data_IF_124797296002
#
_entry.id   IF_124797296002
#
_cell.length_a   1.000
_cell.length_b   1.000
_cell.length_c   1.000
_cell.angle_alpha   90.00
_cell.angle_beta   90.00
_cell.angle_gamma   90.00
#
_symmetry.space_group_name_H-M   'P 1'
#
loop_
_entity.id
_entity.type
_entity.pdbx_description
1 polymer ?
#
# COMPACT_ATOMS: atom_id res chain seq x y z
N UNK A 1 3.46 3.46 4.40
CA UNK A 1 2.17 4.32 3.45
C UNK A 1 2.09 5.41 3.89
N UNK A 2 1.23 6.03 3.68
CA UNK A 2 1.45 7.75 3.55
C UNK A 2 0.35 7.41 4.86
N UNK A 3 0.31 8.72 5.56
CA UNK A 3 -0.49 8.85 6.86
C UNK A 3 -2.31 8.73 6.28
N UNK A 4 -2.62 8.60 6.56
CA UNK A 4 -4.55 7.99 5.97
C UNK A 4 -5.27 7.85 7.14
N UNK A 5 -5.24 8.37 8.25
CA UNK A 5 -6.10 8.70 9.27
C UNK A 5 -7.01 9.86 9.26
N UNK A 6 -8.25 9.88 9.54
CA UNK A 6 -9.21 10.85 9.11
C UNK A 6 -9.65 11.79 10.55
N UNK A 7 -10.47 11.98 10.51
CA UNK A 7 -11.09 12.84 11.59
C UNK A 7 -12.18 11.93 12.45
N UNK A 8 -12.31 11.10 11.93
CA UNK A 8 -13.25 9.96 11.95
C UNK A 8 -12.32 9.11 13.00
N UNK A 9 -11.35 8.42 12.91
CA UNK A 9 -10.34 7.75 13.62
C UNK A 9 -9.74 8.36 14.74
N UNK A 10 -9.47 9.65 14.30
CA UNK A 10 -9.12 10.89 14.92
C UNK A 10 -10.14 10.81 16.42
N UNK A 11 -11.39 11.43 15.99
CA UNK A 11 -12.39 11.17 16.95
C UNK A 11 -12.53 9.84 18.25
N UNK A 12 -12.50 8.62 17.04
CA UNK A 12 -12.68 7.26 17.83
C UNK A 12 -11.50 7.18 18.81
N UNK A 13 -10.14 7.69 18.61
CA UNK A 13 -9.22 7.38 19.69
C UNK A 13 -9.34 8.87 20.37
N UNK A 14 -9.59 9.88 20.25
CA UNK A 14 -9.97 10.99 21.09
C UNK A 14 -10.84 10.64 22.53
N UNK A 15 -12.15 9.66 22.13
CA UNK A 15 -13.50 9.30 22.96
C UNK A 15 -12.92 8.39 23.96
N UNK A 16 -11.73 7.09 22.93
CA UNK A 16 -11.96 6.03 23.79
C UNK A 16 -10.63 6.38 25.03
N UNK A 17 -9.81 7.43 24.40
CA UNK A 17 -8.49 7.97 25.73
C UNK A 17 -9.27 8.83 26.88
N UNK A 18 -10.20 9.74 26.34
CA UNK A 18 -11.16 10.66 27.08
C UNK A 18 -12.00 9.41 28.08
N UNK A 19 -12.80 8.23 27.84
CA UNK A 19 -13.51 7.50 28.65
C UNK A 19 -12.38 6.44 29.19
N UNK A 20 -11.50 6.00 28.75
CA UNK A 20 -10.46 5.65 29.59
C UNK A 20 -9.62 6.37 30.72
N UNK A 21 -9.22 7.90 30.61
CA UNK A 21 -8.91 8.67 31.56
C UNK A 21 -10.37 8.97 32.39
N UNK A 22 -11.26 9.10 32.15
CA UNK A 22 -12.58 9.28 32.85
C UNK A 22 -13.82 8.70 33.14
N UNK A 23 -13.06 7.44 33.17
CA UNK A 23 -14.55 6.30 33.30
C UNK A 23 -15.64 6.96 34.31
N UNK A 24 -16.79 7.08 33.35
CA UNK A 24 -18.25 7.69 33.56
C UNK A 24 -18.25 9.24 33.95
N UNK A 25 -17.52 9.81 32.99
CA UNK A 25 -16.86 11.30 33.65
C UNK A 25 -16.22 11.93 35.05
N UNK A 26 -15.82 10.69 35.62
CA UNK A 26 -15.43 11.17 36.20
C UNK A 26 -13.99 10.16 36.63
N UNK A 27 -13.06 11.21 37.35
CA UNK A 27 -11.70 11.01 37.42
C UNK A 27 -11.44 10.58 38.73
N UNK A 28 -12.03 9.83 39.57
CA UNK A 28 -12.07 9.78 40.61
C UNK A 28 -11.75 7.89 40.71
N UNK A 29 -12.71 7.88 39.58
CA UNK A 29 -12.25 6.53 38.87
C UNK A 29 -11.50 5.61 38.70
N UNK A 30 -10.82 6.58 37.58
CA UNK A 30 -9.61 6.20 37.58
C UNK A 30 -8.31 5.70 38.50
N UNK A 31 -8.13 4.20 38.35
CA UNK A 31 -6.72 3.81 39.56
C UNK A 31 -5.83 3.80 38.65
N UNK A 32 -4.39 4.96 38.87
CA UNK A 32 -3.26 5.04 38.33
C UNK A 32 -2.56 3.57 38.49
N UNK A 33 -2.50 2.92 39.42
CA UNK A 33 -1.38 1.71 39.78
C UNK A 33 -2.28 0.12 38.75
N UNK A 34 -3.39 0.07 38.40
CA UNK A 34 -4.00 -0.72 37.89
C UNK A 34 -4.70 -0.76 36.15
N UNK A 35 -5.00 0.65 36.00
CA UNK A 35 -5.72 0.77 34.83
C UNK A 35 -4.83 0.83 33.22
N UNK A 36 -4.62 0.49 32.47
CA UNK A 36 -3.68 0.92 31.51
C UNK A 36 -4.84 0.44 30.09
N UNK A 37 -4.50 1.56 29.05
CA UNK A 37 -5.15 1.35 27.78
C UNK A 37 -4.03 0.44 27.06
N UNK A 38 -4.64 -0.28 25.91
CA UNK A 38 -3.64 -0.93 25.22
C UNK A 38 -3.91 -0.67 24.18
N UNK A 39 -2.39 0.42 23.36
CA UNK A 39 -3.12 1.11 22.37
C UNK A 39 -2.57 0.31 20.59
N UNK A 40 -1.98 -0.63 21.24
CA UNK A 40 -2.04 -1.68 20.32
C UNK A 40 -0.10 -1.89 20.03
N UNK A 41 0.22 -2.96 18.93
CA UNK A 41 2.07 -3.11 18.70
C UNK A 41 2.45 -1.98 17.97
N UNK A 42 3.52 -1.73 17.90
CA UNK A 42 4.51 -1.58 17.49
C UNK A 42 5.73 -2.10 16.11
N UNK A 43 5.59 -2.58 15.39
CA UNK A 43 6.57 -3.51 14.82
C UNK A 43 7.50 -2.87 14.48
N UNK A 44 8.73 -3.24 14.54
CA UNK A 44 9.97 -2.53 13.90
C UNK A 44 11.22 -3.38 13.66
N UNK A 45 12.02 -3.07 12.67
CA UNK A 45 13.08 -3.72 12.52
C UNK A 45 14.27 -2.23 12.44
N UNK A 46 15.43 -2.67 12.64
CA UNK A 46 16.91 -1.94 12.52
C UNK A 46 17.41 -2.48 10.75
N UNK A 47 17.13 -1.16 10.14
CA UNK A 47 18.21 -0.90 9.05
C UNK A 47 19.68 -0.94 9.04
N UNK A 48 20.27 -1.11 7.71
CA UNK A 48 21.91 -1.23 7.83
C UNK A 48 22.43 0.40 8.61
N UNK A 49 21.80 1.43 8.69
CA UNK A 49 22.53 2.34 9.12
C UNK A 49 21.85 2.42 10.25
N UNK A 50 21.04 1.05 11.51
CA UNK A 50 20.86 1.32 12.53
C UNK A 50 20.23 1.66 13.26
N UNK A 51 19.08 2.59 12.44
CA UNK A 51 17.82 2.76 12.25
C UNK A 51 16.76 2.03 12.82
N UNK A 52 15.32 2.50 13.76
CA UNK A 52 14.22 2.08 13.76
C UNK A 52 13.49 2.13 12.68
N UNK A 53 12.90 1.53 11.85
CA UNK A 53 11.91 1.51 10.79
C UNK A 53 10.66 0.88 11.54
N UNK A 54 9.60 1.47 11.01
CA UNK A 54 8.23 0.85 11.67
C UNK A 54 7.56 0.53 10.29
N UNK A 55 7.13 -1.00 10.47
CA UNK A 55 6.43 -1.76 9.30
C UNK A 55 5.08 -1.91 10.16
N UNK A 56 4.74 -1.92 11.09
CA UNK A 56 3.06 -1.38 11.84
C UNK A 56 2.90 -0.57 12.35
N UNK A 57 1.95 -0.07 12.97
CA UNK A 57 1.70 1.03 14.40
C UNK A 57 2.22 2.57 13.78
N UNK A 58 2.19 2.63 12.38
CA UNK A 58 2.83 4.27 11.60
C UNK A 58 1.73 5.16 11.92
N UNK A 59 0.54 4.66 11.53
CA UNK A 59 -0.70 5.49 11.73
C UNK A 59 -0.80 6.17 13.09
N UNK A 60 -0.95 5.40 14.00
CA UNK A 60 -0.77 5.17 15.25
C UNK A 60 -0.14 6.19 15.97
N UNK A 61 0.99 5.68 15.92
CA UNK A 61 1.85 6.67 16.05
C UNK A 61 2.54 7.76 15.82
N UNK A 62 1.93 8.29 14.21
CA UNK A 62 1.72 9.40 14.28
C UNK A 62 1.05 10.46 14.43
N UNK A 63 -0.86 9.95 14.93
CA UNK A 63 -1.50 10.23 15.20
C UNK A 63 -1.82 10.78 16.74
N UNK A 64 -0.55 10.12 17.50
CA UNK A 64 -0.66 10.25 18.49
C UNK A 64 0.41 11.49 18.92
N UNK A 65 1.70 11.48 17.93
CA UNK A 65 2.72 12.23 18.03
C UNK A 65 1.68 14.20 17.99
N UNK A 66 0.62 14.14 16.69
CA UNK A 66 0.00 15.34 16.65
C UNK A 66 -0.67 15.20 18.01
N UNK A 67 -1.27 14.77 18.87
CA UNK A 67 -2.43 14.82 19.60
C UNK A 67 -0.95 15.25 20.77
N UNK A 68 -0.02 14.50 21.34
CA UNK A 68 1.11 14.85 22.06
C UNK A 68 1.84 16.87 21.33
N UNK A 69 1.59 16.68 20.07
CA UNK A 69 2.37 18.22 19.55
C UNK A 69 0.81 19.38 20.21
N UNK A 70 -0.20 18.83 20.32
CA UNK A 70 -1.42 20.05 20.44
C UNK A 70 -1.33 20.25 21.64
N UNK A 71 -1.43 19.34 22.46
CA UNK A 71 -1.32 19.32 24.32
C UNK A 71 0.11 20.01 24.27
N UNK A 72 1.21 20.09 23.95
CA UNK A 72 2.17 21.05 24.06
C UNK A 72 2.33 22.09 24.13
N UNK A 73 1.72 22.68 22.93
CA UNK A 73 1.18 23.82 22.56
C UNK A 73 0.22 24.77 23.65
N UNK A 74 -1.14 23.64 24.15
CA UNK A 74 -1.79 24.37 24.96
C UNK A 74 -1.28 24.45 26.17
N UNK A 75 -0.73 23.72 26.44
CA UNK A 75 0.26 23.83 28.09
C UNK A 75 1.56 25.23 27.76
N UNK A 76 2.05 25.69 26.64
CA UNK A 76 2.55 26.71 26.80
C UNK A 76 2.04 27.89 27.08
N UNK A 77 0.24 28.00 27.38
CA UNK A 77 0.18 28.95 27.82
C UNK A 77 -0.55 29.37 29.27
N UNK A 78 -0.32 27.64 29.92
CA UNK A 78 -0.89 27.79 31.04
C UNK A 78 0.68 28.01 32.36
N UNK A 79 0.23 28.30 32.98
CA UNK A 79 1.55 29.17 34.45
C UNK A 79 1.45 27.78 35.72
N UNK A 80 0.84 26.85 35.39
CA UNK A 80 0.40 25.88 37.30
C UNK A 80 1.54 25.06 36.61
N UNK A 81 1.99 24.59 37.98
CA UNK A 81 3.07 23.75 37.82
C UNK A 81 2.73 22.11 36.85
N UNK A 82 1.49 21.70 37.34
CA UNK A 82 1.40 20.68 36.68
C UNK A 82 1.56 20.72 34.96
N UNK A 83 0.58 22.10 34.24
CA UNK A 83 0.84 21.82 32.88
C UNK A 83 2.48 22.04 32.43
N UNK A 84 3.24 22.61 33.45
CA UNK A 84 4.22 22.72 33.04
C UNK A 84 5.62 21.43 33.12
N UNK A 85 4.86 20.53 33.87
CA UNK A 85 5.74 19.20 34.28
C UNK A 85 5.14 18.61 33.12
N UNK A 86 3.92 18.42 33.19
CA UNK A 86 3.42 17.69 31.37
C UNK A 86 4.17 17.99 30.03
N UNK A 87 3.67 19.75 30.16
CA UNK A 87 4.96 20.15 28.84
C UNK A 87 6.49 19.51 28.64
N UNK A 88 6.60 19.39 29.89
CA UNK A 88 8.16 18.62 29.94
C UNK A 88 8.32 17.52 29.42
N UNK A 89 7.66 16.44 29.25
CA UNK A 89 7.45 15.44 29.52
C UNK A 89 6.79 14.90 28.05
N UNK A 90 6.14 15.99 27.89
CA UNK A 90 6.18 15.40 26.00
C UNK A 90 6.87 16.32 25.68
N UNK A 91 7.50 17.29 25.60
CA UNK A 91 8.93 17.39 24.48
C UNK A 91 9.99 16.72 24.83
N UNK A 92 9.78 15.99 25.66
CA UNK A 92 10.65 14.40 25.53
C UNK A 92 10.31 13.35 24.77
N UNK A 93 8.74 13.47 24.48
CA UNK A 93 8.53 12.48 23.53
C UNK A 93 8.95 12.80 21.87
N UNK A 94 8.53 14.49 21.78
CA UNK A 94 8.25 14.87 20.44
C UNK A 94 9.94 14.77 19.55
N UNK A 95 10.47 15.44 20.81
CA UNK A 95 12.44 15.83 20.55
C UNK A 95 13.19 14.61 21.45
N UNK A 96 14.24 14.73 20.54
CA UNK A 96 15.60 14.40 21.30
C UNK A 96 16.00 14.44 21.86
N UNK A 97 16.39 14.01 22.93
CA UNK A 97 16.84 14.68 24.31
C UNK A 97 19.14 14.44 24.42
N UNK A 98 19.23 15.25 24.67
CA UNK A 98 20.71 15.26 24.86
C UNK A 98 21.04 14.26 26.26
N UNK A 99 22.46 14.60 26.68
CA UNK A 99 22.80 13.73 27.58
C UNK A 99 22.26 13.96 29.17
N UNK A 100 21.95 15.21 29.11
CA UNK A 100 21.00 15.52 30.38
C UNK A 100 19.50 15.41 30.53
N UNK A 101 18.99 14.53 29.42
CA UNK A 101 17.50 14.78 29.10
C UNK A 101 16.76 15.93 28.72
N UNK A 102 17.57 16.43 28.37
CA UNK A 102 17.22 17.91 27.73
C UNK A 102 16.87 18.30 26.47
N UNK A 103 15.34 18.05 25.76
CA UNK A 103 14.43 18.34 24.74
C UNK A 103 15.59 19.29 23.79
N UNK A 104 16.42 18.71 22.49
CA UNK A 104 16.89 19.26 21.85
C UNK A 104 15.61 19.74 20.71
N UNK A 105 15.11 21.21 20.34
CA UNK A 105 13.55 21.66 19.84
C UNK A 105 14.31 21.66 18.03
N UNK A 106 15.31 21.19 18.01
CA UNK A 106 15.77 21.22 16.28
C UNK A 106 15.64 19.65 15.58
N UNK A 107 15.96 18.82 17.00
CA UNK A 107 16.04 17.22 16.00
C UNK A 107 14.50 16.65 16.96
N UNK A 108 13.64 16.25 15.98
CA UNK A 108 12.51 15.40 15.81
C UNK A 108 12.74 13.80 16.56
N UNK A 109 12.35 13.04 17.60
CA UNK A 109 12.41 11.95 17.29
C UNK A 109 11.85 10.57 16.20
N UNK A 110 11.13 11.17 15.87
CA UNK A 110 10.15 10.27 14.63
C UNK A 110 10.74 11.46 13.32
N UNK A 111 10.83 10.67 12.68
CA UNK A 111 10.68 11.04 10.87
C UNK A 111 10.31 10.45 9.48
N UNK A 112 9.50 10.82 8.84
CA UNK A 112 9.10 10.31 7.57
C UNK A 112 9.74 9.98 6.27
N UNK A 113 10.36 8.74 5.96
CA UNK A 113 10.72 8.53 5.37
C UNK A 113 10.17 8.43 3.98
N UNK A 114 8.52 8.04 3.84
CA UNK A 114 7.45 7.36 3.12
C UNK A 114 7.74 8.02 1.97
N UNK A 115 8.20 7.69 0.71
CA UNK A 115 8.31 7.79 -0.49
C UNK A 115 7.13 8.80 -1.25
N UNK A 116 5.65 8.11 -0.86
CA UNK A 116 4.55 8.81 -1.87
C UNK A 116 4.00 9.77 -1.07
N UNK A 117 4.61 10.20 0.06
CA UNK A 117 3.83 11.17 0.94
C UNK A 117 4.47 12.66 0.76
N UNK A 118 3.63 13.20 -0.10
CA UNK A 118 3.94 14.93 -0.53
C UNK A 118 3.85 15.50 0.61
N UNK A 119 2.97 15.43 1.45
CA UNK A 119 2.74 16.17 2.82
C UNK A 119 3.83 15.85 4.20
N UNK A 120 4.34 15.03 4.24
CA UNK A 120 5.78 14.91 5.38
C UNK A 120 6.38 15.75 5.73
N UNK A 121 6.39 16.82 4.75
CA UNK A 121 6.92 18.18 5.04
C UNK A 121 5.91 18.85 5.92
N UNK A 122 5.04 19.24 5.81
CA UNK A 122 3.76 19.89 6.71
C UNK A 122 3.69 18.66 8.28
N UNK A 123 3.26 17.77 8.08
CA UNK A 123 3.76 16.65 9.07
C UNK A 123 5.09 17.02 10.14
N UNK A 124 6.05 17.42 9.53
CA UNK A 124 7.68 17.50 10.12
C UNK A 124 7.29 18.95 10.76
N UNK A 125 7.24 20.01 10.12
CA UNK A 125 6.88 21.81 10.74
C UNK A 125 6.14 21.45 11.72
N UNK A 126 4.72 20.76 11.45
CA UNK A 126 3.62 20.68 13.24
C UNK A 126 4.62 19.99 13.77
N UNK A 127 4.82 18.97 13.95
CA UNK A 127 5.68 18.82 15.19
C UNK A 127 7.01 20.02 15.58
N UNK A 128 7.58 20.12 14.91
CA UNK A 128 8.50 21.35 15.28
C UNK A 128 7.88 22.46 15.85
N UNK A 129 7.38 23.46 14.86
CA UNK A 129 7.12 25.02 15.34
C UNK A 129 5.51 24.59 15.76
N UNK A 130 4.59 24.05 15.89
CA UNK A 130 2.93 23.70 16.17
C UNK A 130 2.37 24.46 15.01
N UNK A 131 2.75 25.19 14.10
CA UNK A 131 2.19 25.89 13.07
C UNK A 131 1.55 25.40 12.14
N UNK A 132 -0.01 25.83 11.68
CA UNK A 132 -0.44 25.06 10.50
C UNK A 132 -1.08 26.28 9.44
N UNK A 133 -0.32 26.32 8.61
CA UNK A 133 -0.74 27.33 7.29
C UNK A 133 -2.12 27.38 6.90
N UNK A 134 -2.76 28.38 6.97
CA UNK A 134 -4.16 28.18 6.23
C UNK A 134 -4.58 27.67 5.28
N UNK A 135 -3.69 26.88 4.12
CA UNK A 135 -4.26 26.75 2.92
C UNK A 135 -3.54 24.93 2.70
N UNK A 136 -2.78 24.67 4.30
CA UNK A 136 -2.52 23.07 4.62
C UNK A 136 -3.91 22.12 4.38
N UNK A 137 -4.27 21.22 3.47
CA UNK A 137 -5.42 20.27 3.61
C UNK A 137 -5.12 18.81 3.83
N UNK A 138 -3.99 18.82 4.42
CA UNK A 138 -3.63 17.18 4.93
C UNK A 138 -4.18 16.60 5.97
N UNK A 139 -3.84 15.57 5.26
CA UNK A 139 -4.66 14.62 7.04
C UNK A 139 -3.85 14.99 8.34
N UNK A 140 -2.39 15.48 7.69
CA UNK A 140 -1.72 15.90 9.22
C UNK A 140 -2.24 17.68 9.78
N UNK A 141 -2.34 18.26 8.64
CA UNK A 141 -2.96 19.36 9.47
C UNK A 141 -4.32 19.62 9.96
N UNK A 142 -5.34 18.48 9.35
CA UNK A 142 -6.42 18.61 9.42
C UNK A 142 -6.64 17.74 10.81
N UNK A 143 -5.97 16.73 11.07
CA UNK A 143 -6.48 16.14 12.17
C UNK A 143 -5.49 16.56 13.52
N UNK A 144 -4.33 17.66 13.06
CA UNK A 144 -3.54 18.29 14.05
C UNK A 144 -5.05 20.00 14.91
N UNK A 145 -5.28 20.25 13.80
CA UNK A 145 -6.22 21.43 14.15
C UNK A 145 -7.48 21.02 14.64
N UNK A 146 -8.16 19.54 14.51
CA UNK A 146 -8.97 18.34 15.30
C UNK A 146 -8.86 18.73 16.68
N UNK A 147 -7.31 18.36 17.25
CA UNK A 147 -7.08 17.95 18.33
C UNK A 147 -6.60 19.59 19.34
N UNK A 148 -6.23 19.93 18.88
CA UNK A 148 -6.25 21.51 19.25
C UNK A 148 -7.82 22.05 19.47
N UNK A 149 -8.31 21.83 18.69
CA UNK A 149 -10.23 22.20 19.17
C UNK A 149 -10.90 21.84 20.13
N UNK A 150 -10.41 20.44 20.07
CA UNK A 150 -10.99 19.28 20.76
C UNK A 150 -10.33 19.75 22.77
N UNK A 151 -9.11 19.46 22.66
CA UNK A 151 -8.36 20.32 23.95
C UNK A 151 -8.88 21.92 24.54
N UNK A 152 -9.24 22.74 23.27
CA UNK A 152 -9.41 24.18 23.72
C UNK A 152 -11.00 23.96 24.13
N UNK A 153 -12.07 23.10 24.01
CA UNK A 153 -13.29 23.08 24.34
C UNK A 153 -13.28 22.15 25.74
N UNK A 154 -12.17 21.24 25.40
CA UNK A 154 -11.91 20.13 27.01
C UNK A 154 -11.02 21.40 28.03
N UNK A 155 -10.69 22.56 27.73
CA UNK A 155 -10.01 23.40 28.64
C UNK A 155 -11.18 24.45 29.32
N UNK A 156 -12.36 24.97 27.91
CA UNK A 156 -12.79 25.95 28.31
C UNK A 156 -14.10 25.06 29.57
N UNK A 157 -14.37 23.57 29.33
CA UNK A 157 -15.68 22.94 30.39
C UNK A 157 -15.06 22.52 31.09
N UNK A 158 -14.05 21.76 31.05
CA UNK A 158 -13.43 20.92 32.35
C UNK A 158 -11.52 21.68 32.72
N UNK A 159 -11.35 22.51 32.68
CA UNK A 159 -9.81 23.14 32.94
C UNK A 159 -9.03 22.15 33.60
N UNK A 160 -9.34 21.47 34.76
CA UNK A 160 -8.68 20.89 35.66
C UNK A 160 -7.98 19.40 35.24
N UNK A 161 -9.08 18.68 33.93
CA UNK A 161 -8.80 17.44 33.54
C UNK A 161 -7.68 17.17 32.70
N UNK A 162 -7.62 18.50 32.02
CA UNK A 162 -6.61 18.47 30.59
C UNK A 162 -5.13 18.02 30.75
N UNK A 163 -4.72 18.60 32.09
CA UNK A 163 -3.53 17.74 32.33
C UNK A 163 -3.48 16.82 32.70
N UNK A 164 -4.57 16.42 33.59
CA UNK A 164 -4.75 14.77 34.36
C UNK A 164 -4.84 13.99 32.84
N UNK A 165 -5.62 14.03 31.84
CA UNK A 165 -5.59 13.52 30.06
C UNK A 165 -4.28 13.11 29.70
N UNK A 166 -3.11 14.39 29.05
CA UNK A 166 -2.71 14.34 29.22
C UNK A 166 -1.29 13.33 30.12
N UNK A 167 -1.19 13.40 31.50
CA UNK A 167 -0.98 12.78 32.33
C UNK A 167 -1.50 11.12 31.99
N UNK A 168 -2.09 10.79 32.11
CA UNK A 168 -2.85 9.03 31.77
C UNK A 168 -2.47 9.27 30.43
N UNK A 169 -2.74 10.27 29.40
CA UNK A 169 -2.13 9.44 27.85
C UNK A 169 -0.46 9.12 28.35
N UNK A 170 0.80 9.93 28.50
CA UNK A 170 1.68 9.49 28.85
C UNK A 170 2.25 8.48 29.47
N UNK A 171 1.47 7.97 30.83
CA UNK A 171 2.05 7.15 31.83
C UNK A 171 1.26 5.63 31.73
N UNK A 172 -0.15 5.36 30.88
CA UNK A 172 -0.85 4.68 30.94
C UNK A 172 -1.88 4.34 29.98
N UNK A 173 -1.32 4.71 28.68
CA UNK A 173 -1.00 4.02 27.43
C UNK A 173 -0.27 3.86 26.43
N UNK A 174 -0.39 2.23 26.27
CA UNK A 174 0.76 1.38 26.20
C UNK A 174 0.86 1.03 24.36
N UNK A 175 1.81 1.27 24.00
CA UNK A 175 2.14 0.45 22.59
C UNK A 175 3.19 -0.42 23.37
N UNK A 176 3.02 -1.65 22.60
CA UNK A 176 3.49 -2.65 22.93
C UNK A 176 5.08 -2.83 21.47
N UNK A 177 6.06 -2.26 21.76
CA UNK A 177 7.19 -2.62 20.85
C UNK A 177 7.52 -4.21 20.56
N UNK A 178 7.88 -4.06 19.35
CA UNK A 178 7.89 -5.55 18.82
C UNK A 178 9.51 -5.52 17.54
N UNK A 179 10.57 -5.68 18.55
CA UNK A 179 11.63 -5.25 17.01
C UNK A 179 12.04 -6.68 17.02
N UNK A 180 12.02 -6.77 15.47
CA UNK A 180 12.43 -7.80 14.86
C UNK A 180 13.78 -7.78 14.41
N UNK A 181 14.94 -9.21 13.48
CA UNK A 181 15.93 -8.97 13.26
C UNK A 181 16.11 -8.92 12.28
N UNK A 182 14.82 -8.72 11.32
CA UNK A 182 15.26 -8.35 10.01
C UNK A 182 13.90 -7.74 9.24
N UNK A 183 13.93 -7.27 8.15
CA UNK A 183 12.63 -6.69 7.46
C UNK A 183 11.66 -7.81 7.07
N UNK A 184 12.50 -8.87 6.47
CA UNK A 184 11.36 -9.99 6.34
C UNK A 184 10.69 -10.61 7.77
N UNK A 185 11.28 -11.12 8.97
CA UNK A 185 10.66 -11.03 10.23
C UNK A 185 9.39 -10.33 10.39
N UNK A 186 10.15 -8.74 10.48
CA UNK A 186 8.83 -7.58 10.62
C UNK A 186 7.74 -7.91 9.98
N UNK A 187 7.80 -8.07 8.71
CA UNK A 187 7.13 -8.34 7.42
C UNK A 187 5.60 -9.76 7.91
N UNK A 188 6.39 -10.68 8.34
CA UNK A 188 6.15 -11.77 9.11
C UNK A 188 4.96 -11.98 9.99
N UNK A 189 5.74 -11.21 11.09
CA UNK A 189 5.14 -10.85 12.32
C UNK A 189 3.87 -9.64 12.19
N UNK A 190 4.08 -8.71 11.42
CA UNK A 190 2.97 -7.48 10.56
C UNK A 190 1.77 -8.41 9.93
N UNK A 191 2.12 -9.15 8.98
CA UNK A 191 1.15 -10.60 8.42
C UNK A 191 0.02 -11.07 9.76
N UNK A 192 1.15 -11.78 10.75
CA UNK A 192 0.61 -12.40 11.71
C UNK A 192 -0.41 -12.08 12.59
N UNK A 193 0.01 -10.59 13.13
CA UNK A 193 -0.92 -9.82 14.26
C UNK A 193 -1.89 -8.74 13.27
N UNK A 194 -2.16 -8.86 12.03
CA UNK A 194 -2.83 -8.39 11.20
C UNK A 194 -4.08 -9.49 10.43
N UNK A 195 -3.99 -10.89 11.33
CA UNK A 195 -5.42 -11.53 10.43
C UNK A 195 -6.29 -10.90 11.02
N UNK A 196 -6.55 -9.87 11.21
CA UNK A 196 -8.24 -9.09 11.61
C UNK A 196 -7.81 -7.84 11.34
N UNK A 197 -7.09 -7.36 10.39
CA UNK A 197 -6.74 -5.92 10.05
C UNK A 197 -6.88 -6.05 8.64
N UNK A 198 -7.03 -5.02 7.70
CA UNK A 198 -6.23 -5.08 6.29
C UNK A 198 -4.62 -5.23 5.82
N UNK A 199 -4.38 -6.47 5.48
CA UNK A 199 -3.36 -6.89 5.13
C UNK A 199 -2.02 -5.98 4.05
N UNK A 200 -1.08 -5.88 4.41
CA UNK A 200 0.36 -4.83 3.64
C UNK A 200 0.06 -5.59 2.16
N UNK A 201 -0.55 -4.63 1.71
CA UNK A 201 -0.69 -4.85 -0.06
C UNK A 201 0.86 -5.07 -0.47
N UNK A 202 0.87 -6.20 -1.46
CA UNK A 202 1.96 -7.00 -1.65
C UNK A 202 3.05 -5.92 -2.39
N UNK A 203 2.25 -4.85 -3.21
CA UNK A 203 2.54 -3.93 -4.08
C UNK A 203 3.34 -2.83 -3.32
N UNK A 204 3.08 -2.63 -2.00
CA UNK A 204 3.38 -1.82 -0.78
C UNK A 204 5.46 -2.52 -0.78
N UNK A 205 5.66 -3.86 -0.35
CA UNK A 205 6.51 -4.85 -0.02
C UNK A 205 7.43 -4.17 -1.24
N UNK A 206 6.95 -4.53 -2.44
CA UNK A 206 7.94 -4.50 -3.67
C UNK A 206 8.02 -3.31 -4.20
N UNK A 207 7.21 -2.00 -4.06
CA UNK A 207 7.73 -0.52 -3.68
C UNK A 207 9.23 -0.48 -2.63
N UNK A 208 8.77 -1.32 -1.57
CA UNK A 208 10.23 -0.77 -0.61
C UNK A 208 11.64 -1.58 -1.39
N UNK A 209 11.20 -2.72 -1.92
CA UNK A 209 12.60 -3.33 -2.48
C UNK A 209 13.41 -2.55 -3.83
N UNK A 210 12.30 -1.85 -4.48
CA UNK A 210 12.70 -1.09 -5.69
C UNK A 210 13.35 -0.15 -5.35
N UNK A 211 12.75 0.69 -4.32
CA UNK A 211 13.02 1.82 -3.58
C UNK A 211 14.75 1.48 -2.66
N UNK A 212 14.72 0.45 -2.34
CA UNK A 212 16.01 0.47 -1.58
C UNK A 212 17.03 0.36 -2.79
N UNK A 213 17.12 -0.72 -3.81
CA UNK A 213 17.54 -0.33 -4.92
C UNK A 213 18.11 0.53 -5.82
N UNK A 214 16.69 1.62 -6.27
CA UNK A 214 16.85 3.07 -6.51
C UNK A 214 17.96 3.39 -5.73
N UNK A 215 18.16 3.73 -4.33
CA UNK A 215 18.48 4.27 -3.42
C UNK A 215 19.85 4.23 -3.66
N UNK A 216 20.45 2.78 -3.31
CA UNK A 216 21.88 2.43 -3.68
C UNK A 216 22.37 2.48 -5.13
N UNK A 217 21.31 3.39 -5.57
CA UNK A 217 22.28 3.81 -7.34
C UNK A 217 22.36 5.48 -6.94
N UNK A 218 21.59 6.07 -6.17
CA UNK A 218 21.78 7.76 -5.97
C UNK A 218 20.32 7.97 -6.99
N UNK A 219 19.62 7.09 -7.04
CA UNK A 219 18.83 7.89 -8.04
C UNK A 219 17.34 7.64 -7.24
N UNK A 220 17.40 7.57 -5.54
CA UNK A 220 15.79 7.93 -5.14
C UNK A 220 14.86 8.72 -5.52
N UNK A 221 14.97 10.02 -6.23
CA UNK A 221 14.06 10.68 -6.13
C UNK A 221 13.37 10.30 -7.49
N UNK A 222 13.93 10.19 -8.78
CA UNK A 222 13.34 9.91 -10.44
C UNK A 222 12.65 8.36 -9.68
N UNK A 223 12.61 7.75 -8.71
CA UNK A 223 12.05 6.13 -8.34
C UNK A 223 10.70 6.50 -8.13
N UNK A 224 10.55 7.21 -7.27
CA UNK A 224 9.87 7.95 -6.17
C UNK A 224 8.68 9.18 -7.32
N UNK A 225 8.78 9.86 -8.50
CA UNK A 225 8.40 10.36 -9.46
C UNK A 225 7.40 8.92 -10.05
N UNK A 226 8.48 8.71 -10.52
CA UNK A 226 7.84 6.77 -11.72
C UNK A 226 7.14 6.39 -10.58
N UNK A 227 7.28 6.26 -9.87
CA UNK A 227 6.46 5.03 -8.95
C UNK A 227 5.08 5.79 -8.83
N UNK A 228 5.30 6.88 -8.29
CA UNK A 228 4.07 7.94 -8.22
C UNK A 228 2.93 8.08 -9.55
N UNK A 229 3.52 8.25 -10.65
CA UNK A 229 2.97 8.24 -11.89
C UNK A 229 2.20 6.25 -12.29
N UNK A 230 3.13 5.55 -11.72
CA UNK A 230 2.87 3.96 -11.66
C UNK A 230 1.30 3.84 -10.68
N UNK A 231 1.36 4.27 -9.57
CA UNK A 231 0.54 3.79 -9.04
C UNK A 231 -1.06 4.88 -9.21
N UNK A 232 -1.37 6.06 -9.54
CA UNK A 232 -1.83 7.02 -10.30
C UNK A 232 -2.44 6.13 -11.39
N UNK A 233 -1.91 5.48 -11.88
CA UNK A 233 -2.22 5.48 -13.71
C UNK A 233 -2.98 3.80 -13.29
N UNK A 234 -2.34 3.16 -12.53
CA UNK A 234 -2.86 1.83 -12.14
C UNK A 234 -4.13 1.72 -11.59
N UNK A 235 -4.57 2.99 -10.96
CA UNK A 235 -5.75 2.90 -9.59
C UNK A 235 -6.43 3.66 -10.82
N UNK A 236 -6.48 4.23 -12.10
CA UNK A 236 -7.53 4.91 -12.50
C UNK A 236 -7.88 3.67 -14.03
N UNK A 237 -7.30 2.95 -14.10
CA UNK A 237 -7.81 2.12 -15.28
C UNK A 237 -7.45 0.58 -14.60
N UNK A 238 -7.50 0.22 -13.53
CA UNK A 238 -7.66 -1.37 -12.61
C UNK A 238 -7.89 -1.26 -11.42
N UNK A 239 -9.56 -2.10 -11.97
CA UNK A 239 -10.70 -2.16 -10.53
C UNK A 239 -10.51 -3.59 -10.24
N UNK A 240 -9.58 -4.08 -9.46
CA UNK A 240 -9.84 -5.30 -8.82
C UNK A 240 -10.76 -5.74 -8.23
N UNK A 241 -11.54 -6.86 -7.98
CA UNK A 241 -12.56 -7.12 -6.96
C UNK A 241 -11.70 -7.51 -5.61
N UNK A 242 -10.18 -8.48 -5.79
CA UNK A 242 -9.61 -8.71 -4.61
C UNK A 242 -8.33 -7.88 -4.53
N UNK A 243 -7.58 -7.59 -3.53
CA UNK A 243 -6.24 -6.94 -4.02
C UNK A 243 -6.08 -5.20 -4.57
N UNK A 244 -5.14 -4.51 -4.18
CA UNK A 244 -4.96 -3.25 -4.92
C UNK A 244 -4.83 -3.35 -6.52
N UNK A 245 -5.09 -1.91 -6.99
CA UNK A 245 -4.99 -1.35 -8.58
C UNK A 245 -3.33 -2.12 -8.78
N UNK A 246 -2.39 -1.90 -8.25
CA UNK A 246 -0.56 -2.42 -8.26
C UNK A 246 -0.90 -3.60 -8.22
N UNK A 247 -1.24 -4.53 -7.23
CA UNK A 247 -1.31 -5.68 -7.03
C UNK A 247 -1.96 -6.58 -8.63
N UNK A 248 -2.72 -5.89 -9.15
CA UNK A 248 -3.21 -6.75 -10.20
C UNK A 248 -2.20 -6.55 -11.25
N UNK A 249 -1.51 -4.90 -11.44
CA UNK A 249 -0.81 -4.71 -12.70
C UNK A 249 0.78 -6.03 -12.48
N UNK A 250 1.31 -6.15 -11.00
CA UNK A 250 2.28 -7.46 -10.74
C UNK A 250 1.99 -8.82 -10.63
N UNK A 251 0.14 -8.81 -10.72
CA UNK A 251 -0.07 -10.30 -11.25
C UNK A 251 0.25 -10.28 -12.69
N UNK A 252 -0.17 -9.21 -13.53
CA UNK A 252 0.34 -9.54 -15.25
C UNK A 252 1.11 -9.59 -15.58
N UNK A 253 2.11 -9.21 -14.10
CA UNK A 253 3.79 -9.48 -15.01
C UNK A 253 4.27 -10.48 -14.24
N UNK A 254 3.61 -10.81 -13.02
CA UNK A 254 4.26 -12.47 -12.80
C UNK A 254 3.99 -13.40 -13.59
N UNK A 255 2.47 -13.19 -14.34
CA UNK A 255 2.55 -14.26 -15.84
C UNK A 255 3.55 -14.21 -16.66
N UNK A 256 3.85 -13.00 -17.07
CA UNK A 256 5.30 -12.66 -18.16
C UNK A 256 6.45 -13.34 -17.37
N UNK A 257 7.06 -13.27 -15.98
CA UNK A 257 8.26 -13.94 -15.57
C UNK A 257 7.99 -15.18 -15.03
N UNK A 258 6.92 -15.69 -15.13
CA UNK A 258 6.38 -17.51 -15.06
C UNK A 258 7.11 -17.84 -16.33
N UNK A 259 6.02 -17.15 -17.60
CA UNK A 259 6.48 -17.76 -18.72
C UNK A 259 7.74 -17.24 -19.08
N UNK A 260 8.48 -16.81 -18.78
CA UNK A 260 10.28 -16.64 -19.19
C UNK A 260 11.18 -17.20 -18.10
N UNK A 261 10.54 -18.14 -16.96
CA UNK A 261 10.93 -19.47 -16.36
C UNK A 261 10.36 -20.76 -16.53
N UNK A 262 10.05 -20.44 -17.74
CA UNK A 262 9.17 -21.92 -18.09
C UNK A 262 8.53 -22.57 -16.96
N UNK A 263 7.64 -21.67 -16.37
CA UNK A 263 7.01 -22.84 -14.75
C UNK A 263 5.83 -23.12 -15.35
N UNK A 264 5.92 -24.58 -15.54
CA UNK A 264 4.52 -25.58 -16.08
C UNK A 264 3.33 -25.91 -15.05
N UNK A 265 4.17 -25.29 -13.61
CA UNK A 265 2.83 -25.51 -12.72
C UNK A 265 1.25 -24.81 -12.76
N UNK A 266 0.43 -25.48 -13.40
CA UNK A 266 -1.42 -24.91 -13.29
C UNK A 266 -1.54 -23.91 -11.51
N UNK A 267 -0.76 -24.13 -11.04
CA UNK A 267 -1.24 -23.81 -9.14
C UNK A 267 0.03 -22.61 -9.52
N UNK A 268 -0.47 -21.22 -8.92
CA UNK A 268 -0.31 -20.13 -9.27
C UNK A 268 0.56 -19.83 -7.86
N UNK A 269 1.87 -19.53 -7.46
CA UNK A 269 2.41 -18.84 -6.08
C UNK A 269 1.55 -17.55 -5.80
N UNK A 270 1.40 -17.01 -4.86
CA UNK A 270 1.31 -15.55 -4.17
C UNK A 270 2.17 -15.12 -4.97
N UNK A 271 2.07 -13.41 -4.74
CA UNK A 271 2.59 -12.45 -5.24
C UNK A 271 3.95 -12.41 -4.90
N UNK A 272 3.86 -12.41 -2.99
CA UNK A 272 4.83 -12.11 -2.27
C UNK A 272 5.89 -13.67 -2.33
N UNK A 273 5.28 -14.46 -2.61
CA UNK A 273 6.20 -16.19 -2.70
C UNK A 273 6.67 -16.00 -4.40
N UNK A 274 6.38 -15.45 -5.12
CA UNK A 274 6.88 -15.35 -6.32
C UNK A 274 8.32 -14.31 -6.33
N UNK A 275 7.82 -13.11 -6.41
CA UNK A 275 8.78 -12.04 -6.31
C UNK A 275 9.77 -12.39 -5.12
N UNK A 276 9.40 -12.55 -3.72
CA UNK A 276 10.53 -12.90 -2.55
C UNK A 276 11.02 -13.78 -2.58
N UNK A 277 11.54 -14.42 -4.09
CA UNK A 277 12.70 -15.68 -4.27
C UNK A 277 13.72 -14.47 -4.37
N UNK A 278 14.66 -15.83 -3.77
CA UNK A 278 16.04 -14.76 -3.78
C UNK A 278 16.59 -13.50 -3.38
N UNK A 279 15.22 -13.09 -2.12
CA UNK A 279 15.73 -11.91 -1.70
C UNK A 279 14.86 -11.05 -2.54
N UNK A 280 13.99 -10.94 -3.45
CA UNK A 280 13.46 -10.11 -4.34
C UNK A 280 14.26 -9.59 -5.68
N UNK A 281 15.09 -10.31 -5.53
CA UNK A 281 15.92 -9.96 -6.65
C UNK A 281 15.75 -9.75 -8.09
N UNK A 282 14.38 -10.08 -8.44
CA UNK A 282 13.44 -9.70 -9.76
C UNK A 282 13.15 -8.24 -9.66
N UNK A 283 12.87 -7.96 -8.74
CA UNK A 283 12.17 -6.55 -8.32
C UNK A 283 13.47 -5.07 -8.03
N UNK A 284 15.02 -5.89 -7.94
CA UNK A 284 16.30 -5.22 -7.81
C UNK A 284 16.62 -4.90 -9.10
N UNK A 285 15.89 -4.59 -10.28
CA UNK A 285 15.99 -3.68 -11.75
C UNK A 285 15.60 -3.24 -12.34
N UNK A 286 16.45 -1.94 -13.08
CA UNK A 286 15.71 -0.98 -13.52
C UNK A 286 14.94 -1.83 -14.98
N UNK A 287 15.43 -2.89 -15.56
CA UNK A 287 14.61 -3.61 -16.59
C UNK A 287 13.27 -4.22 -15.93
N UNK A 288 12.96 -4.19 -14.68
CA UNK A 288 11.89 -5.03 -14.33
C UNK A 288 10.49 -3.50 -13.68
N UNK A 289 11.36 -2.51 -13.74
CA UNK A 289 10.65 -1.65 -13.31
C UNK A 289 10.14 -0.60 -14.91
N UNK A 290 10.85 -0.89 -15.94
CA UNK A 290 10.43 -0.43 -17.14
C UNK A 290 9.66 -1.62 -17.71
N UNK A 291 9.51 -3.00 -17.86
CA UNK A 291 8.73 -3.55 -17.96
C UNK A 291 7.14 -3.26 -17.50
N UNK A 292 7.20 -2.94 -15.74
CA UNK A 292 5.88 -2.53 -15.67
C UNK A 292 5.40 -1.23 -15.84
N UNK A 293 5.88 -0.10 -16.66
CA UNK A 293 6.02 1.20 -17.00
C UNK A 293 5.17 0.87 -18.95
N UNK A 294 5.81 0.31 -19.03
CA UNK A 294 5.57 -0.45 -21.15
C UNK A 294 4.19 -1.60 -20.34
N UNK A 295 4.10 -2.07 -20.05
CA UNK A 295 2.73 -2.67 -19.68
C UNK A 295 1.67 -2.04 -18.99
N UNK A 296 1.67 -1.02 -18.06
CA UNK A 296 0.76 -0.06 -17.55
C UNK A 296 0.23 0.94 -18.78
N UNK A 297 1.78 1.49 -19.45
CA UNK A 297 0.77 2.38 -20.46
C UNK A 297 0.41 1.53 -21.49
N UNK A 298 0.57 0.44 -21.98
CA UNK A 298 -0.39 -0.75 -22.74
C UNK A 298 -1.78 -0.54 -22.69
N UNK A 299 -1.90 -1.40 -21.12
CA UNK A 299 -3.35 -1.32 -20.35
C UNK A 299 -3.75 0.24 -20.37
N UNK A 300 -3.47 1.53 -20.29
CA UNK A 300 -4.24 2.29 -20.04
C UNK A 300 -4.59 2.64 -21.37
N UNK A 301 -3.82 2.29 -22.77
CA UNK A 301 -4.02 2.42 -23.97
C UNK A 301 -5.16 1.61 -24.71
N UNK A 302 -5.37 0.50 -23.87
CA UNK A 302 -6.67 -0.66 -24.16
C UNK A 302 -7.64 -0.16 -23.26
N UNK A 303 -8.29 0.87 -22.23
CA UNK A 303 -8.66 1.22 -21.32
C UNK A 303 -9.55 2.07 -21.83
N UNK A 304 -8.28 3.58 -22.43
CA UNK A 304 -9.02 4.28 -23.22
C UNK A 304 -9.41 4.14 -24.43
N UNK A 305 -9.16 3.20 -24.94
CA UNK A 305 -9.56 2.74 -26.36
C UNK A 305 -8.44 3.71 -27.04
N UNK A 306 -6.97 4.07 -27.32
CA UNK A 306 -6.73 5.01 -28.00
C UNK A 306 -5.42 4.15 -28.73
N UNK A 307 -5.18 4.67 -29.73
CA UNK A 307 -3.87 3.98 -30.53
C UNK A 307 -3.92 2.29 -30.98
N UNK A 308 -5.38 1.96 -31.06
CA UNK A 308 -5.65 0.97 -32.09
C UNK A 308 -6.63 1.21 -32.91
N UNK A 309 -6.78 0.38 -34.14
CA UNK A 309 -7.66 0.20 -35.25
C UNK A 309 -9.18 0.21 -34.66
N UNK A 310 -10.53 0.27 -35.75
CA UNK A 310 -11.52 -0.47 -35.33
C UNK A 310 -11.38 -1.98 -34.85
N UNK A 311 -10.92 -2.54 -35.69
CA UNK A 311 -10.54 -4.20 -35.39
C UNK A 311 -9.90 -5.03 -34.25
N UNK A 312 -9.17 -4.27 -33.97
CA UNK A 312 -8.62 -4.59 -32.48
C UNK A 312 -9.46 -4.45 -31.58
N UNK A 313 -10.08 -3.12 -31.37
CA UNK A 313 -10.69 -2.28 -30.16
C UNK A 313 -12.18 -3.38 -30.25
N UNK A 314 -12.51 -3.61 -31.63
CA UNK A 314 -13.49 -5.07 -31.34
C UNK A 314 -13.48 -6.26 -30.81
N UNK A 315 -11.91 -6.83 -31.09
CA UNK A 315 -11.76 -8.22 -30.68
C UNK A 315 -11.81 -7.75 -28.89
N UNK A 316 -11.17 -6.76 -28.19
CA UNK A 316 -11.09 -5.89 -27.22
C UNK A 316 -12.23 -6.10 -26.44
N UNK A 317 -13.21 -5.21 -27.15
CA UNK A 317 -14.16 -4.85 -26.62
C UNK A 317 -15.45 -6.75 -26.44
N UNK A 318 -15.30 -7.46 -27.34
CA UNK A 318 -15.67 -9.32 -27.23
C UNK A 318 -14.84 -9.55 -25.99
N UNK A 319 -13.77 -9.75 -25.81
CA UNK A 319 -12.87 -10.06 -24.89
C UNK A 319 -13.51 -9.73 -23.23
N UNK A 320 -13.82 -8.34 -23.17
CA UNK A 320 -14.41 -8.27 -21.67
C UNK A 320 -15.63 -8.39 -21.49
N UNK A 321 -16.31 -9.13 -22.17
CA UNK A 321 -17.21 -10.14 -21.92
C UNK A 321 -17.00 -11.40 -22.19
N UNK A 322 -15.85 -11.86 -21.88
CA UNK A 322 -14.79 -13.65 -21.50
C UNK A 322 -15.40 -13.40 -20.24
N UNK A 323 -16.08 -15.17 -19.59
CA UNK A 323 -16.07 -15.55 -18.68
C UNK A 323 -15.25 -15.63 -17.38
N UNK A 324 -14.07 -15.23 -18.15
CA UNK A 324 -13.03 -15.03 -16.88
C UNK A 324 -11.95 -13.91 -17.48
N UNK A 325 -11.06 -13.71 -16.59
CA UNK A 325 -9.87 -12.55 -16.88
C UNK A 325 -9.01 -12.64 -17.15
N UNK A 326 -8.81 -14.73 -17.76
CA UNK A 326 -7.19 -15.23 -18.07
C UNK A 326 -7.07 -14.64 -19.43
N UNK A 327 -7.55 -13.68 -20.20
CA UNK A 327 -7.26 -13.71 -21.14
C UNK A 327 -6.20 -12.11 -21.06
N UNK A 328 -6.48 -11.14 -19.93
CA UNK A 328 -5.71 -10.48 -19.75
C UNK A 328 -4.22 -10.67 -19.49
N UNK A 329 -4.24 -11.74 -18.75
CA UNK A 329 -2.81 -12.21 -18.45
C UNK A 329 -2.04 -12.84 -19.69
N UNK A 330 -2.86 -13.63 -20.49
CA UNK A 330 -2.20 -14.06 -21.65
C UNK A 330 -1.79 -13.27 -22.44
N UNK A 331 -2.20 -11.45 -22.64
CA UNK A 331 -2.33 -10.21 -23.75
C UNK A 331 -1.13 -10.01 -23.11
N UNK A 332 -1.10 -10.02 -21.82
CA UNK A 332 -0.02 -9.09 -20.92
C UNK A 332 1.37 -9.73 -21.68
N UNK A 333 1.59 -11.05 -21.45
CA UNK A 333 2.51 -11.76 -21.88
C UNK A 333 3.05 -11.98 -23.44
N UNK A 334 1.85 -11.75 -23.97
CA UNK A 334 2.23 -11.49 -25.74
C UNK A 334 3.20 -10.17 -25.45
N UNK A 335 2.05 -9.19 -25.23
CA UNK A 335 2.70 -7.98 -25.56
C UNK A 335 4.16 -7.45 -24.88
N UNK A 336 4.17 -7.95 -23.82
CA UNK A 336 6.00 -7.90 -23.12
C UNK A 336 6.77 -9.14 -24.00
N UNK A 337 6.04 -9.68 -24.55
CA UNK A 337 7.17 -10.30 -25.18
C UNK A 337 7.73 -9.98 -26.66
N UNK A 338 6.46 -9.13 -27.33
CA UNK A 338 6.61 -8.27 -28.99
C UNK A 338 6.30 -7.16 -29.02
N UNK A 339 6.79 -6.39 -28.04
CA UNK A 339 6.80 -4.10 -27.98
C UNK A 339 7.74 -3.78 -28.64
N UNK A 340 7.74 -3.23 -29.22
CA UNK A 340 9.18 -2.57 -29.79
C UNK A 340 9.79 -1.84 -28.58
N UNK A 341 10.83 -1.15 -29.19
CA UNK A 341 11.72 -0.22 -27.68
C UNK A 341 10.74 1.17 -27.57
N UNK A 342 9.87 1.27 -28.15
CA UNK A 342 9.14 2.75 -28.17
C UNK A 342 7.63 2.42 -27.28
N UNK A 343 7.93 0.83 -26.97
CA UNK A 343 6.48 0.59 -26.31
C UNK A 343 5.19 0.55 -27.36
N UNK A 344 5.28 0.11 -28.77
CA UNK A 344 4.58 -0.26 -29.57
C UNK A 344 4.45 -1.75 -29.84
N UNK A 345 3.10 -2.43 -30.69
CA UNK A 345 3.44 -3.40 -30.81
C UNK A 345 3.07 -3.61 -32.83
N UNK A 346 3.52 -4.35 -33.36
CA UNK A 346 2.91 -4.96 -34.87
C UNK A 346 1.61 -4.44 -34.77
N UNK A 347 0.42 -3.85 -34.73
CA UNK A 347 -1.31 -3.93 -34.86
C UNK A 347 -1.57 -5.17 -35.97
N UNK A 348 -1.53 -5.85 -36.86
CA UNK A 348 -1.46 -6.94 -37.19
C UNK A 348 -1.49 -7.80 -36.47
N UNK A 349 -0.07 -8.33 -35.94
CA UNK A 349 0.38 -9.37 -35.04
C UNK A 349 -0.83 -9.43 -33.83
N UNK A 350 -1.06 -8.48 -33.19
CA UNK A 350 -1.84 -8.32 -32.43
C UNK A 350 -3.22 -8.47 -32.82
N UNK A 351 -3.89 -8.38 -33.79
CA UNK A 351 -5.25 -8.22 -34.57
C UNK A 351 -4.92 -9.95 -34.27
N UNK A 352 -4.21 -10.61 -34.92
CA UNK A 352 -4.44 -11.74 -35.27
C UNK A 352 -4.15 -12.75 -33.99
N UNK A 353 -3.74 -12.27 -33.13
CA UNK A 353 -3.53 -13.16 -31.76
C UNK A 353 -4.72 -13.00 -31.11
N UNK A 354 -5.55 -11.66 -31.01
CA UNK A 354 -6.36 -11.44 -30.44
C UNK A 354 -7.58 -12.29 -31.23
N UNK A 355 -7.70 -12.43 -32.08
CA UNK A 355 -8.26 -13.24 -33.04
C UNK A 355 -8.13 -14.63 -32.63
N UNK A 356 -7.70 -15.12 -32.53
CA UNK A 356 -6.81 -16.82 -31.84
C UNK A 356 -7.67 -17.17 -30.43
N UNK A 357 -6.94 -15.78 -29.70
CA UNK A 357 -7.50 -16.42 -28.52
C UNK A 357 -9.12 -16.39 -27.73
N UNK A 358 -9.60 -15.12 -28.79
CA UNK A 358 -11.43 -15.15 -28.67
C UNK A 358 -12.31 -16.21 -28.66
N UNK A 359 -11.67 -16.67 -30.12
CA UNK A 359 -12.73 -17.57 -30.71
C UNK A 359 -12.14 -18.93 -29.68
N UNK A 360 -10.93 -19.00 -28.81
CA UNK A 360 -10.41 -20.16 -28.20
C UNK A 360 -10.98 -20.12 -26.73
N UNK A 361 -11.10 -18.82 -26.00
CA UNK A 361 -12.04 -19.29 -24.91
C UNK A 361 -13.02 -18.83 -24.81
N UNK A 362 -13.71 -18.49 -25.65
CA UNK A 362 -15.35 -18.98 -25.94
C UNK A 362 -15.67 -19.90 -26.28
N UNK A 363 -14.98 -20.95 -26.96
CA UNK A 363 -15.58 -22.29 -27.31
C UNK A 363 -15.05 -23.09 -26.23
N UNK A 364 -13.76 -22.34 -25.29
CA UNK A 364 -13.71 -23.40 -24.28
C UNK A 364 -14.26 -22.88 -23.34
N UNK A 365 -14.97 -22.09 -22.80
CA UNK A 365 -15.49 -21.51 -21.38
C UNK A 365 -16.58 -22.43 -21.50
N UNK A 366 -17.43 -22.49 -22.86
CA UNK A 366 -18.43 -23.10 -22.97
C UNK A 366 -18.73 -24.83 -22.71
N UNK A 367 -17.44 -25.27 -23.22
CA UNK A 367 -16.97 -26.48 -23.18
C UNK A 367 -16.49 -27.02 -21.59
N UNK A 368 -15.76 -26.17 -21.04
CA UNK A 368 -15.49 -26.59 -19.34
C UNK A 368 -15.47 -25.35 -18.97
N UNK A 369 -16.68 -24.99 -18.05
CA UNK A 369 -17.70 -23.45 -17.12
C UNK A 369 -16.39 -23.85 -15.51
N UNK A 370 -15.40 -23.82 -16.15
CA UNK A 370 -14.43 -23.24 -14.65
C UNK A 370 -13.75 -22.00 -14.95
N UNK A 371 -14.05 -21.55 -13.50
CA UNK A 371 -12.95 -20.42 -13.38
C UNK A 371 -11.38 -20.79 -13.77
N UNK A 372 -10.91 -21.71 -13.25
CA UNK A 372 -9.43 -22.22 -13.22
C UNK A 372 -9.27 -23.08 -14.91
N UNK A 373 -10.04 -23.28 -15.37
CA UNK A 373 -10.18 -24.33 -16.92
C UNK A 373 -9.16 -23.92 -17.66
N UNK A 374 -9.18 -22.52 -18.01
CA UNK A 374 -7.93 -21.95 -18.83
C UNK A 374 -6.68 -22.20 -18.28
N UNK A 375 -6.45 -22.73 -17.46
CA UNK A 375 -4.58 -22.82 -16.79
C UNK A 375 -4.09 -23.51 -17.68
N UNK A 376 -5.25 -24.70 -17.69
CA UNK A 376 -4.13 -25.92 -18.67
C UNK A 376 -4.07 -25.62 -19.64
N UNK A 377 -4.72 -25.38 -20.56
CA UNK A 377 -4.74 -24.75 -22.12
C UNK A 377 -3.92 -23.90 -22.68
N UNK A 378 -3.74 -22.49 -21.64
CA UNK A 378 -3.15 -21.07 -21.68
C UNK A 378 -1.85 -20.93 -21.13
N UNK A 379 -1.48 -21.98 -20.14
CA UNK A 379 0.29 -21.53 -19.58
C UNK A 379 0.67 -22.00 -20.55
N UNK A 380 1.21 -23.39 -21.61
CA UNK A 380 1.99 -23.36 -22.50
C UNK A 380 1.83 -22.54 -23.88
N UNK A 381 1.14 -21.99 -23.48
CA UNK A 381 1.32 -20.91 -24.86
C UNK A 381 1.74 -19.77 -24.22
N UNK A 382 1.88 -19.41 -23.20
CA UNK A 382 2.29 -18.08 -22.81
C UNK A 382 4.33 -18.43 -22.66
N UNK A 383 4.55 -19.65 -22.65
CA UNK A 383 5.74 -20.02 -22.85
C UNK A 383 6.03 -20.26 -24.35
N UNK A 384 4.74 -20.90 -25.41
CA UNK A 384 5.14 -20.40 -26.70
C UNK A 384 5.63 -19.30 -27.47
N UNK A 385 4.89 -18.09 -26.53
CA UNK A 385 4.84 -17.11 -27.05
C UNK A 385 6.22 -16.65 -26.43
N UNK A 386 6.95 -16.44 -25.71
CA UNK A 386 8.47 -16.06 -24.93
C UNK A 386 9.38 -16.86 -25.65
N UNK A 387 8.99 -18.48 -26.49
CA UNK A 387 10.22 -19.09 -26.83
C UNK A 387 9.60 -18.73 -28.50
N UNK A 388 9.13 -17.54 -28.79
CA UNK A 388 8.75 -17.11 -30.40
C UNK A 388 7.83 -18.65 -31.34
N UNK A 389 7.45 -19.58 -30.39
CA UNK A 389 6.53 -20.66 -30.74
C UNK A 389 5.42 -20.34 -31.36
N UNK A 390 4.64 -21.26 -32.55
CA UNK A 390 3.12 -20.58 -32.90
C UNK A 390 2.38 -20.92 -31.75
N UNK A 391 1.30 -19.98 -31.03
CA UNK A 391 0.31 -20.42 -30.40
C UNK A 391 -0.54 -21.42 -30.82
N UNK A 392 -0.96 -22.17 -30.17
CA UNK A 392 -1.81 -23.27 -31.13
C UNK A 392 -2.64 -23.86 -29.82
N UNK A 393 -3.88 -24.24 -30.30
CA UNK A 393 -4.95 -24.67 -29.01
C UNK A 393 -5.29 -26.27 -30.29
N UNK A 394 -4.79 -26.52 -31.11
CA UNK A 394 -4.70 -27.84 -32.24
C UNK A 394 -4.85 -28.55 -31.38
N UNK A 395 -4.72 -29.27 -30.17
CA UNK A 395 -5.11 -30.26 -28.76
C UNK A 395 -6.60 -30.17 -28.27
N UNK A 396 -7.21 -28.96 -28.57
CA UNK A 396 -8.82 -29.14 -28.56
C UNK A 396 -9.23 -29.05 -29.56
N UNK A 397 -10.13 -29.25 -29.56
CA UNK A 397 -11.18 -29.96 -31.11
C UNK A 397 -12.81 -29.33 -30.26
N UNK A 398 -13.68 -28.19 -30.87
CA UNK A 398 -14.65 -27.81 -30.63
C UNK A 398 -15.67 -28.32 -31.76
N UNK A 399 -16.69 -29.98 -31.72
CA UNK A 399 -17.77 -29.42 -33.06
C UNK A 399 -18.69 -28.64 -32.57
N UNK A 400 -19.10 -28.32 -33.66
CA UNK A 400 -20.47 -27.29 -34.04
C UNK A 400 -21.40 -27.78 -33.65
N UNK A 401 -21.68 -29.00 -33.57
CA UNK A 401 -22.68 -30.05 -32.97
C UNK A 401 -22.96 -29.59 -31.28
N UNK A 402 -21.48 -29.81 -30.79
CA UNK A 402 -20.97 -29.69 -29.37
C UNK A 402 -21.47 -28.42 -28.66
N UNK A 403 -20.82 -27.25 -29.23
CA UNK A 403 -20.96 -25.90 -28.90
C UNK A 403 -22.41 -25.52 -29.09
N UNK A 404 -23.42 -25.90 -30.54
CA UNK A 404 -25.04 -25.71 -30.44
C UNK A 404 -26.11 -26.67 -29.53
N UNK A 405 -25.43 -27.66 -29.29
CA UNK A 405 -26.34 -28.12 -27.86
C UNK A 405 -26.15 -27.86 -26.47
N UNK A 406 -25.06 -26.86 -26.42
CA UNK A 406 -25.16 -26.53 -25.09
C UNK A 406 -25.49 -24.71 -25.00
N UNK A 407 -25.69 -24.37 -26.23
CA UNK A 407 -26.83 -22.77 -26.18
C UNK A 407 -27.94 -23.34 -26.36
N UNK A 408 -28.30 -24.49 -26.49
CA UNK A 408 -30.10 -24.69 -26.30
C UNK A 408 -30.21 -25.46 -25.17
N UNK A 409 -29.59 -25.86 -24.05
CA UNK A 409 -29.83 -26.11 -22.48
C UNK A 409 -29.66 -24.86 -21.90
#
# INVERSE_FOLDING_TARGET
RPYAWGEDECATLWDDLFAFAFPDDDCDKFKRESDEYFLGPIVTFRNDDSQLEIIDGQQRLTTIMLLLRAFYDKFGNMKDKQSKQVRESIARCVWKTDEFDEPDMNRLKIDSEVASDNDKGEFLEILKSGVVEQGWKSSYACNYRYFQQKITDMASEWPSYVALLATRILNNVILLPIEAESQDTALRIFSTLNDRGLPLADADIFKSQFYKYFSSLGRKDEFIEHWKALEETATDIFHPAVGTPMDELFTRYMYYRRACKHIHSTTTQSLRDFFGQDSYKMLKSEESLSDLEVLLDFWKKVDRQEGFSERVLRELFVLNYAPNGMWTYLLSVWFLANHDEDGSCDEAALYDFLQLITGFIYAYSMERPGVNALRVPVFPQMENIIDQKPVEFSAYRFGREDITSRFKA
#
